data_IF_092536812150
#
_entry.id   IF_092536812150
#
_cell.length_a   1.000
_cell.length_b   1.000
_cell.length_c   1.000
_cell.angle_alpha   90.00
_cell.angle_beta   90.00
_cell.angle_gamma   90.00
#
_symmetry.space_group_name_H-M   'P 1'
#
loop_
_entity.id
_entity.type
_entity.pdbx_description
1 polymer ?
#
# COMPACT_ATOMS: atom_id res chain seq x y z
N UNK A 1 9.73 0.10 -14.25
CA UNK A 1 9.90 1.09 -15.11
C UNK A 1 9.85 2.55 -15.07
N UNK A 2 8.62 2.70 -14.56
CA UNK A 2 8.11 4.08 -14.05
C UNK A 2 8.84 4.66 -12.49
N UNK A 3 8.78 3.53 -11.56
CA UNK A 3 9.25 3.55 -10.53
C UNK A 3 11.06 4.17 -10.34
N UNK A 4 11.52 3.62 -11.70
CA UNK A 4 12.47 3.98 -11.78
C UNK A 4 13.08 5.29 -12.47
N UNK A 5 12.21 5.54 -13.59
CA UNK A 5 11.98 6.97 -13.85
C UNK A 5 11.87 8.81 -12.71
N UNK A 6 10.89 7.91 -11.88
CA UNK A 6 11.29 9.02 -10.94
C UNK A 6 11.98 8.44 -9.54
N UNK A 7 12.56 7.53 -9.90
CA UNK A 7 13.82 7.27 -8.46
C UNK A 7 13.00 7.10 -7.01
N UNK A 8 11.85 6.69 -7.42
CA UNK A 8 10.80 6.24 -6.20
C UNK A 8 11.77 5.53 -5.14
N UNK A 9 11.29 6.11 -3.89
CA UNK A 9 12.01 5.31 -2.54
C UNK A 9 11.92 3.60 -2.34
N UNK A 10 10.38 3.55 -2.64
CA UNK A 10 10.22 2.58 -2.36
C UNK A 10 10.10 1.41 -3.37
N UNK A 11 10.45 -0.04 -2.69
CA UNK A 11 10.60 -1.49 -3.89
C UNK A 11 9.76 -1.97 -3.19
N UNK A 12 8.26 -1.40 -3.08
CA UNK A 12 6.75 -1.93 -3.05
C UNK A 12 6.24 -1.74 -4.00
N UNK A 13 5.52 -2.41 -4.99
CA UNK A 13 5.00 -3.02 -6.06
C UNK A 13 3.47 -2.44 -5.69
N UNK A 14 2.77 -3.03 -4.55
CA UNK A 14 1.23 -2.63 -4.39
C UNK A 14 1.19 -1.73 -3.79
N UNK A 15 -0.06 -1.18 -4.62
CA UNK A 15 -0.43 0.26 -4.33
C UNK A 15 0.05 1.38 -4.60
N UNK A 16 1.34 1.14 -5.40
CA UNK A 16 1.89 2.18 -6.20
C UNK A 16 1.40 2.74 -7.21
N UNK A 17 0.92 4.31 -7.18
CA UNK A 17 0.73 4.86 -7.98
C UNK A 17 1.34 5.61 -9.32
N UNK A 18 1.11 5.57 -10.50
CA UNK A 18 1.19 5.98 -11.38
C UNK A 18 0.94 6.37 -12.24
N UNK A 19 1.51 7.58 -12.70
CA UNK A 19 0.40 8.81 -13.19
C UNK A 19 0.77 8.25 -14.90
N UNK A 20 -0.37 8.68 -15.51
CA UNK A 20 -1.15 8.11 -16.97
C UNK A 20 0.65 9.17 -17.80
N UNK A 21 0.46 10.21 -17.48
CA UNK A 21 1.84 10.79 -17.94
C UNK A 21 3.60 10.21 -17.99
N UNK A 22 3.56 9.90 -17.13
CA UNK A 22 4.84 8.81 -17.30
C UNK A 22 4.74 7.11 -17.25
N UNK A 23 3.59 6.95 -17.51
CA UNK A 23 3.50 5.82 -18.89
C UNK A 23 3.56 6.01 -20.18
N UNK A 24 2.95 7.35 -20.41
CA UNK A 24 3.49 7.76 -22.00
C UNK A 24 4.61 7.61 -21.87
N UNK A 25 5.74 8.23 -21.25
CA UNK A 25 7.30 8.93 -21.43
C UNK A 25 7.65 7.17 -21.09
N UNK A 26 7.41 6.24 -20.50
CA UNK A 26 8.09 5.01 -20.73
C UNK A 26 7.46 4.11 -22.01
N UNK A 27 6.16 4.03 -22.59
CA UNK A 27 6.30 4.04 -24.05
C UNK A 27 6.70 4.07 -25.19
N UNK A 28 6.90 5.87 -25.03
CA UNK A 28 8.15 6.42 -25.98
C UNK A 28 9.49 6.08 -26.01
N UNK A 29 9.79 5.62 -24.80
CA UNK A 29 11.24 5.15 -24.73
C UNK A 29 11.11 3.60 -25.18
N UNK A 30 10.31 2.74 -25.24
CA UNK A 30 10.39 1.23 -25.69
C UNK A 30 10.07 1.40 -26.73
N UNK A 31 8.95 2.24 -27.66
CA UNK A 31 9.20 2.50 -29.35
C UNK A 31 10.07 2.57 -29.79
N UNK A 32 11.32 3.24 -29.18
CA UNK A 32 12.33 3.98 -29.77
C UNK A 32 13.44 2.98 -29.80
N UNK A 33 13.00 1.25 -29.11
CA UNK A 33 14.41 0.90 -28.89
C UNK A 33 14.03 -0.61 -29.41
N UNK A 34 14.89 -1.54 -29.81
CA UNK A 34 14.55 -3.03 -30.11
C UNK A 34 13.75 -4.11 -29.18
N UNK A 35 13.41 -5.20 -29.65
CA UNK A 35 12.72 -5.99 -28.99
C UNK A 35 14.01 -6.73 -28.39
N UNK A 36 14.71 -6.89 -29.04
CA UNK A 36 15.86 -7.61 -28.19
C UNK A 36 16.55 -6.84 -26.41
N UNK A 37 16.35 -5.22 -26.92
CA UNK A 37 16.83 -4.87 -25.59
C UNK A 37 15.72 -4.68 -24.52
N UNK A 38 14.43 -4.88 -25.27
CA UNK A 38 13.42 -4.39 -24.67
C UNK A 38 13.37 -5.54 -23.15
N UNK A 39 13.36 -7.11 -23.96
CA UNK A 39 13.54 -8.05 -23.13
C UNK A 39 14.74 -8.31 -21.73
N UNK A 40 15.67 -7.23 -22.40
CA UNK A 40 16.84 -6.95 -21.16
C UNK A 40 16.59 -5.98 -20.04
N UNK A 41 15.43 -5.25 -20.34
CA UNK A 41 14.86 -4.63 -19.45
C UNK A 41 14.44 -5.31 -17.94
N UNK A 42 15.25 -4.78 -16.53
CA UNK A 42 14.90 -5.37 -15.25
C UNK A 42 13.29 -5.25 -15.39
N UNK A 43 12.50 -6.50 -15.08
CA UNK A 43 11.27 -6.06 -14.82
C UNK A 43 10.24 -6.05 -15.95
N UNK A 44 11.07 -6.58 -16.91
CA UNK A 44 10.26 -7.39 -18.68
C UNK A 44 10.29 -9.02 -18.46
N UNK A 45 9.69 -9.63 -18.17
CA UNK A 45 9.71 -10.81 -18.61
C UNK A 45 10.36 -11.39 -19.75
N UNK A 46 11.27 -12.06 -20.66
CA UNK A 46 11.43 -12.24 -21.78
C UNK A 46 10.14 -13.06 -22.35
N UNK A 47 8.95 -13.83 -21.23
CA UNK A 47 8.15 -14.25 -22.56
C UNK A 47 6.99 -13.44 -22.64
N UNK A 48 7.08 -12.08 -22.36
CA UNK A 48 5.86 -11.08 -22.11
C UNK A 48 6.67 -9.45 -22.97
N UNK A 49 8.08 -9.80 -23.48
CA UNK A 49 8.99 -8.11 -23.81
C UNK A 49 7.81 -8.05 -25.40
N UNK A 50 7.17 -9.10 -26.26
CA UNK A 50 6.26 -8.92 -27.29
C UNK A 50 5.40 -8.28 -27.44
N UNK A 51 4.42 -8.53 -25.86
CA UNK A 51 3.11 -7.93 -25.77
C UNK A 51 3.38 -6.81 -24.61
N UNK A 52 4.76 -6.62 -24.29
CA UNK A 52 4.55 -5.68 -23.52
C UNK A 52 4.27 -3.74 -23.55
N UNK A 53 4.57 -3.62 -24.92
CA UNK A 53 4.20 -2.41 -25.64
C UNK A 53 2.25 -2.49 -25.82
N UNK A 54 1.67 -3.12 -26.11
CA UNK A 54 0.28 -3.31 -26.55
C UNK A 54 -0.12 -3.23 -25.32
N UNK A 55 0.28 -3.80 -24.31
CA UNK A 55 -0.13 -3.96 -22.88
C UNK A 55 -0.25 -2.65 -22.58
N UNK A 56 1.09 -1.76 -22.53
CA UNK A 56 0.68 -0.28 -22.01
C UNK A 56 -0.48 0.46 -22.75
N UNK A 57 -0.07 0.30 -23.97
CA UNK A 57 -1.27 1.53 -24.79
C UNK A 57 -2.82 0.43 -24.41
N UNK A 58 -3.27 -0.31 -23.95
CA UNK A 58 -4.12 -0.96 -23.94
C UNK A 58 -4.52 0.02 -22.08
N UNK A 59 -3.50 -0.31 -21.43
CA UNK A 59 -4.20 0.37 -20.19
C UNK A 59 -4.21 1.97 -20.23
N UNK A 60 -3.78 2.42 -20.99
CA UNK A 60 -3.54 3.90 -21.39
C UNK A 60 -5.14 4.04 -22.40
N UNK A 61 -5.32 3.44 -23.10
CA UNK A 61 -6.41 3.78 -23.71
C UNK A 61 -7.41 3.69 -23.07
N UNK A 62 -7.66 2.63 -22.13
CA UNK A 62 -8.89 2.19 -20.59
C UNK A 62 -8.66 3.66 -19.90
N UNK A 63 -7.76 3.85 -19.24
CA UNK A 63 -7.50 4.82 -18.50
C UNK A 63 -7.78 6.81 -19.35
N UNK A 64 -7.58 6.78 -20.05
CA UNK A 64 -8.37 7.99 -21.17
C UNK A 64 -9.31 7.93 -21.29
N UNK A 65 -10.47 6.39 -22.05
CA UNK A 65 -11.88 6.48 -22.11
C UNK A 65 -12.57 6.58 -20.71
N UNK A 66 -12.04 6.33 -19.51
CA UNK A 66 -12.67 6.39 -18.13
C UNK A 66 -12.00 7.57 -17.10
N UNK A 67 -11.68 8.67 -17.95
CA UNK A 67 -10.70 10.32 -17.39
C UNK A 67 -10.74 10.12 -16.48
N UNK A 68 -9.18 9.06 -16.30
CA UNK A 68 -8.52 8.72 -15.15
C UNK A 68 -6.76 9.08 -15.46
N UNK A 69 -6.31 9.76 -14.46
CA UNK A 69 -4.57 10.13 -15.07
C UNK A 69 -3.59 9.58 -13.90
N UNK A 70 -4.25 8.51 -12.99
CA UNK A 70 -3.91 7.22 -12.51
C UNK A 70 -3.88 6.23 -12.59
N UNK A 71 -3.08 5.65 -12.60
CA UNK A 71 -3.15 3.50 -12.43
C UNK A 71 -2.91 3.07 -10.96
N UNK A 72 -3.56 2.42 -10.28
CA UNK A 72 -3.03 2.04 -9.08
C UNK A 72 -3.02 0.71 -9.02
N UNK A 73 -1.24 0.23 -9.02
CA UNK A 73 -0.50 -1.00 -9.45
C UNK A 73 -1.46 -2.20 -8.46
N UNK A 74 -1.98 -3.23 -8.55
CA UNK A 74 -2.32 -4.17 -7.60
C UNK A 74 -1.15 -5.65 -7.97
N UNK A 75 -0.98 -6.00 -6.62
CA UNK A 75 -0.01 -7.17 -6.53
C UNK A 75 -0.95 -8.50 -6.94
N UNK A 76 -2.44 -8.23 -6.35
CA UNK A 76 -3.70 -9.14 -6.65
C UNK A 76 -3.77 -9.50 -7.87
N UNK A 77 -4.47 -10.27 -8.54
CA UNK A 77 -4.70 -10.76 -9.79
C UNK A 77 -6.51 -11.23 -10.01
N UNK A 78 -6.92 -11.65 -11.00
CA UNK A 78 -8.18 -12.61 -11.15
C UNK A 78 -8.49 -13.54 -10.57
N UNK A 79 -7.61 -13.92 -10.02
CA UNK A 79 -7.52 -15.45 -9.41
C UNK A 79 -8.01 -15.16 -7.82
N UNK A 80 -7.38 -14.00 -7.23
CA UNK A 80 -7.37 -13.59 -5.96
C UNK A 80 -8.63 -13.30 -5.85
N UNK A 81 -8.86 -12.64 -6.88
CA UNK A 81 -10.70 -11.78 -6.60
C UNK A 81 -11.60 -12.85 -6.88
N UNK A 82 -11.22 -13.74 -7.86
CA UNK A 82 -12.62 -14.91 -7.44
C UNK A 82 -12.66 -15.62 -6.27
N UNK A 83 -11.48 -15.91 -5.69
CA UNK A 83 -11.23 -16.94 -4.63
C UNK A 83 -11.77 -15.99 -3.50
N UNK A 84 -11.75 -14.77 -3.30
CA UNK A 84 -12.36 -13.59 -2.19
C UNK A 84 -14.26 -13.22 -2.66
N UNK A 85 -14.38 -13.87 -4.00
CA UNK A 85 -16.02 -13.76 -3.88
C UNK A 85 -16.15 -14.87 -3.55
N UNK A 86 -15.85 -16.08 -3.64
CA UNK A 86 -16.31 -17.44 -2.94
C UNK A 86 -16.28 -17.72 -1.30
N UNK A 87 -15.04 -16.87 -1.11
CA UNK A 87 -14.73 -17.49 0.46
C UNK A 87 -15.77 -15.94 1.14
N UNK A 88 -15.70 -14.76 0.59
CA UNK A 88 -16.46 -14.09 1.61
C UNK A 88 -17.65 -14.19 0.88
N UNK A 89 -18.84 -14.41 2.04
CA UNK A 89 -20.17 -14.72 2.15
C UNK A 89 -20.70 -13.15 1.86
N UNK A 90 -21.11 -13.32 0.76
CA UNK A 90 -21.90 -11.57 0.31
C UNK A 90 -23.32 -11.85 0.98
N UNK A 91 -23.43 -11.38 2.07
CA UNK A 91 -25.03 -10.89 2.56
C UNK A 91 -25.34 -9.94 1.72
N UNK A 92 -24.58 -9.05 1.16
CA UNK A 92 -25.08 -7.96 0.39
C UNK A 92 -24.78 -7.77 -1.02
N UNK A 93 -25.22 -6.90 -1.66
CA UNK A 93 -24.58 -6.75 -3.33
C UNK A 93 -23.76 -6.57 -3.51
N UNK A 94 -22.57 -5.80 -2.41
CA UNK A 94 -21.43 -5.08 -2.58
C UNK A 94 -20.20 -6.61 -2.01
N UNK A 95 -19.48 -6.76 -1.95
CA UNK A 95 -18.93 -8.22 -1.42
C UNK A 95 -17.66 -7.51 -0.71
N UNK A 96 -16.79 -6.75 -0.99
CA UNK A 96 -15.94 -6.16 0.19
C UNK A 96 -16.35 -4.60 0.15
N UNK A 97 -17.01 -4.10 1.24
CA UNK A 97 -17.66 -2.62 1.00
C UNK A 97 -15.65 -1.70 1.73
N UNK A 98 -14.91 -2.24 2.47
CA UNK A 98 -13.92 -1.60 3.44
C UNK A 98 -12.57 -2.97 2.85
N UNK A 99 -12.03 -2.50 1.58
CA UNK A 99 -10.88 -3.34 1.41
C UNK A 99 -9.93 -3.39 2.21
N UNK A 100 -9.70 -1.95 3.16
CA UNK A 100 -8.49 -2.06 4.06
C UNK A 100 -8.61 -2.36 5.33
N UNK A 101 -9.93 -2.55 5.81
CA UNK A 101 -10.30 -2.88 7.21
C UNK A 101 -9.96 -4.78 7.13
N UNK A 102 -10.69 -5.52 5.72
CA UNK A 102 -10.60 -6.72 5.65
C UNK A 102 -9.26 -7.04 5.42
N UNK A 103 -7.98 -5.80 4.32
CA UNK A 103 -6.51 -6.65 4.86
C UNK A 103 -6.02 -6.57 5.74
N UNK A 104 -6.20 -5.19 6.41
CA UNK A 104 -5.88 -5.37 7.73
C UNK A 104 -6.22 -6.56 9.21
N UNK A 105 -7.40 -7.21 9.04
CA UNK A 105 -7.78 -8.07 9.61
C UNK A 105 -6.74 -9.39 9.21
N UNK A 106 -6.37 -9.55 8.02
CA UNK A 106 -5.98 -11.01 7.73
C UNK A 106 -4.66 -10.59 8.20
N UNK A 107 -4.17 -9.54 8.48
CA UNK A 107 -2.82 -9.24 8.47
C UNK A 107 -2.36 -9.42 10.47
N UNK A 108 -3.38 -8.93 10.94
CA UNK A 108 -3.13 -8.73 12.44
C UNK A 108 -3.79 -10.20 12.45
N UNK A 109 -4.67 -10.99 12.31
CA UNK A 109 -4.99 -12.28 12.21
C UNK A 109 -3.85 -13.60 12.28
N UNK A 110 -2.83 -13.07 11.29
CA UNK A 110 -1.60 -13.32 10.56
C UNK A 110 -0.24 -13.49 11.83
N UNK A 111 -0.37 -12.22 12.20
CA UNK A 111 0.90 -11.71 13.43
C UNK A 111 0.47 -12.01 14.75
N UNK A 112 -0.91 -11.17 14.98
CA UNK A 112 -1.55 -10.79 16.14
C UNK A 112 -3.22 -11.19 16.95
N UNK A 113 -3.14 -12.71 16.38
CA UNK A 113 -4.09 -13.41 16.77
C UNK A 113 -5.32 -12.89 17.62
N UNK A 114 -3.95 -13.47 19.01
CA UNK A 114 -4.89 -13.79 20.31
C UNK A 114 -5.03 -11.91 20.83
N UNK A 115 -4.15 -10.95 20.31
CA UNK A 115 -4.48 -9.75 20.80
C UNK A 115 -5.47 -8.75 20.31
N UNK A 116 -6.66 -9.46 19.07
CA UNK A 116 -7.40 -9.05 18.11
C UNK A 116 -8.42 -7.97 18.65
N UNK A 117 -9.07 -8.38 19.94
CA UNK A 117 -10.01 -7.48 20.75
C UNK A 117 -9.37 -6.59 21.79
N UNK A 118 -7.82 -6.46 21.75
CA UNK A 118 -7.13 -5.36 22.23
C UNK A 118 -6.86 -4.19 20.92
N UNK A 119 -6.24 -4.87 19.67
CA UNK A 119 -6.28 -3.80 18.95
C UNK A 119 -7.44 -2.96 18.36
N UNK A 120 -8.29 -3.99 17.64
CA UNK A 120 -10.11 -3.24 18.24
C UNK A 120 -10.40 -2.00 19.23
N UNK A 121 -9.81 -2.19 20.76
CA UNK A 121 -10.40 -1.53 21.20
C UNK A 121 -9.33 -0.55 21.38
N UNK A 122 -7.72 -0.23 21.45
CA UNK A 122 -6.95 0.52 20.80
C UNK A 122 -7.07 1.32 19.37
N UNK A 123 -7.90 0.46 18.92
CA UNK A 123 -8.18 1.62 17.36
C UNK A 123 -9.95 2.25 17.98
N UNK A 124 -10.60 1.84 18.51
CA UNK A 124 -11.84 2.65 18.90
C UNK A 124 -11.38 3.69 20.07
N UNK A 125 -10.77 3.86 20.80
CA UNK A 125 -10.18 4.67 21.70
C UNK A 125 -9.20 5.47 21.15
N UNK A 126 -8.21 5.46 19.79
CA UNK A 126 -7.69 6.06 18.89
C UNK A 126 -8.79 7.40 18.03
N UNK A 127 -9.68 6.75 17.76
CA UNK A 127 -10.81 7.31 16.92
C UNK A 127 -11.32 7.99 18.08
N UNK A 128 -11.55 8.16 18.88
CA UNK A 128 -13.20 8.74 19.59
C UNK A 128 -11.37 10.06 20.14
N UNK A 129 -11.01 9.55 20.60
CA UNK A 129 -9.12 10.69 21.07
C UNK A 129 -9.19 11.93 19.87
N UNK A 130 -9.47 11.28 18.49
CA UNK A 130 -8.94 12.08 17.71
C UNK A 130 -9.96 12.76 16.89
N UNK A 131 -11.19 12.59 16.83
CA UNK A 131 -12.42 13.28 16.87
C UNK A 131 -12.29 14.47 17.86
N UNK A 132 -12.56 13.73 19.73
CA UNK A 132 -12.18 15.09 20.37
C UNK A 132 -11.44 15.93 20.44
N UNK A 133 -9.95 15.70 19.98
CA UNK A 133 -9.04 16.28 19.97
C UNK A 133 -8.64 17.59 18.53
N UNK A 134 -9.84 17.25 17.59
CA UNK A 134 -9.78 17.85 16.42
C UNK A 134 -8.98 19.31 16.25
N UNK A 135 -10.22 20.40 17.37
CA UNK A 135 -9.15 21.40 17.68
C UNK A 135 -7.68 21.57 17.86
N UNK A 136 -7.03 20.70 18.47
CA UNK A 136 -5.71 20.96 19.19
C UNK A 136 -4.63 20.61 17.86
N UNK A 137 -5.48 19.48 17.13
CA UNK A 137 -4.19 18.63 15.92
C UNK A 137 -4.68 18.82 14.63
N UNK A 138 -5.34 19.67 14.51
CA UNK A 138 -6.21 20.33 12.92
C UNK A 138 -5.81 19.57 11.76
N UNK A 139 -5.58 18.26 12.28
CA UNK A 139 -5.68 17.17 11.13
C UNK A 139 -6.09 17.12 9.71
N UNK A 140 -6.52 16.84 8.77
CA UNK A 140 -7.48 16.79 8.12
C UNK A 140 -7.96 15.44 8.12
N UNK A 141 -9.21 15.08 8.21
CA UNK A 141 -10.01 14.28 7.73
C UNK A 141 -9.38 12.65 6.93
N UNK A 142 -8.75 12.89 5.93
CA UNK A 142 -8.16 11.61 5.73
C UNK A 142 -6.74 10.93 6.64
N UNK A 143 -6.48 11.85 7.42
CA UNK A 143 -5.57 10.94 8.54
C UNK A 143 -6.16 9.75 9.70
N UNK A 144 -7.54 9.96 9.28
CA UNK A 144 -8.06 8.74 10.19
C UNK A 144 -8.07 7.42 9.55
N UNK A 145 -7.41 7.34 8.48
CA UNK A 145 -7.06 6.13 7.81
C UNK A 145 -5.73 5.64 7.94
N UNK A 146 -5.02 6.75 8.26
CA UNK A 146 -3.76 6.10 9.07
C UNK A 146 -3.54 6.28 10.16
N UNK A 147 -4.39 6.60 11.49
CA UNK A 147 -4.72 6.28 12.27
C UNK A 147 -5.02 4.77 12.76
N UNK A 148 -6.36 4.69 11.91
CA UNK A 148 -6.41 3.15 11.84
C UNK A 148 -6.11 2.36 11.69
N UNK A 149 -4.84 2.56 10.40
CA UNK A 149 -3.66 1.59 10.20
C UNK A 149 -2.74 1.48 11.66
N UNK A 150 -2.08 2.23 11.73
CA UNK A 150 -1.48 2.59 12.90
C UNK A 150 -2.04 2.28 14.18
N UNK A 151 -2.74 2.22 14.58
CA UNK A 151 -3.81 1.38 16.08
C UNK A 151 -4.10 0.24 15.88
N UNK A 152 -4.63 -0.17 14.64
CA UNK A 152 -4.75 -1.69 14.60
C UNK A 152 -3.90 -2.88 14.37
N UNK A 153 -2.87 -2.40 14.24
CA UNK A 153 -1.27 -2.96 13.39
C UNK A 153 -0.06 -2.61 14.78
N UNK A 154 -0.52 -1.88 15.34
CA UNK A 154 0.48 -1.28 16.76
C UNK A 154 1.46 -2.26 16.58
N UNK A 155 0.94 -3.53 17.30
CA UNK A 155 1.72 -4.61 17.83
C UNK A 155 2.00 -5.90 17.03
N UNK A 156 1.86 -5.58 15.83
CA UNK A 156 1.57 -6.58 14.74
C UNK A 156 3.23 -7.27 14.93
N UNK A 157 4.44 -6.70 15.19
CA UNK A 157 5.78 -6.56 15.34
C UNK A 157 5.91 -7.79 16.47
N UNK A 158 5.26 -7.56 17.30
CA UNK A 158 5.49 -8.48 18.32
C UNK A 158 5.54 -10.21 18.40
N UNK A 159 5.31 -10.45 17.63
CA UNK A 159 5.48 -11.81 16.77
C UNK A 159 6.70 -12.10 16.35
N UNK A 160 7.34 -11.33 15.42
CA UNK A 160 8.88 -11.19 15.23
C UNK A 160 10.43 -11.10 17.10
N UNK A 161 9.57 -10.19 17.51
CA UNK A 161 10.80 -9.64 18.69
C UNK A 161 9.79 -8.94 19.38
N UNK A 162 9.58 -8.78 20.87
CA UNK A 162 8.67 -8.32 22.03
C UNK A 162 8.98 -7.30 22.07
N UNK A 163 10.67 -7.29 22.52
CA UNK A 163 11.54 -6.19 22.96
C UNK A 163 11.92 -4.93 22.01
N UNK A 164 11.29 -5.60 20.44
CA UNK A 164 11.43 -4.30 19.43
C UNK A 164 10.12 -4.09 18.19
N UNK A 165 9.21 -4.59 19.39
CA UNK A 165 7.76 -4.91 18.17
C UNK A 165 7.81 -3.41 17.73
N UNK A 166 7.82 -2.48 18.16
CA UNK A 166 7.53 -1.04 17.69
C UNK A 166 8.02 -0.94 16.34
N UNK A 167 9.46 -1.03 16.23
CA UNK A 167 10.19 -0.85 15.25
C UNK A 167 10.14 -2.23 13.92
N UNK A 168 10.01 -3.54 14.60
CA UNK A 168 9.14 -4.50 13.63
C UNK A 168 8.08 -4.48 12.93
N UNK A 169 7.08 -3.47 13.68
CA UNK A 169 5.69 -3.08 13.55
C UNK A 169 5.67 -2.29 12.18
N UNK A 170 6.48 -1.63 12.51
CA UNK A 170 7.21 -1.09 10.62
C UNK A 170 7.28 -1.60 9.85
N UNK A 171 8.15 -2.61 10.08
CA UNK A 171 8.48 -3.68 8.58
C UNK A 171 7.83 -4.15 8.65
N UNK A 172 6.79 -4.80 9.43
CA UNK A 172 5.64 -5.30 9.18
C UNK A 172 4.73 -4.95 8.23
N UNK A 173 4.22 -3.25 8.70
CA UNK A 173 3.42 -2.41 7.55
C UNK A 173 3.97 -2.75 6.39
N UNK A 174 4.98 -2.23 6.00
CA UNK A 174 6.17 -1.96 4.91
C UNK A 174 6.51 -2.84 4.12
N UNK A 175 6.48 -4.30 4.79
CA UNK A 175 6.45 -5.00 4.41
C UNK A 175 5.28 -6.55 3.81
N UNK A 176 3.61 -5.95 4.81
CA UNK A 176 2.52 -7.10 4.20
C UNK A 176 2.18 -6.12 3.52
N UNK A 177 1.40 -7.28 2.08
CA UNK A 177 0.36 -6.79 1.15
C UNK A 177 -0.91 -6.28 1.52
N UNK A 178 -1.06 -4.96 2.47
CA UNK A 178 -2.33 -4.33 2.98
C UNK A 178 -2.40 -3.29 1.35
N UNK A 179 -3.92 -4.07 1.32
CA UNK A 179 -4.98 -3.41 0.19
C UNK A 179 -5.51 -2.37 0.89
N UNK A 180 -5.95 -1.40 -0.41
CA UNK A 180 -6.35 -0.42 0.12
C UNK A 180 -5.83 1.05 0.50
N UNK A 181 -5.03 1.15 1.09
CA UNK A 181 -3.68 1.52 1.56
C UNK A 181 -2.46 2.67 1.00
N UNK A 182 -2.66 3.98 0.50
CA UNK A 182 -1.45 4.41 -0.47
C UNK A 182 -0.25 4.54 0.26
N UNK A 183 0.94 4.31 -0.41
CA UNK A 183 2.39 4.38 0.47
C UNK A 183 2.83 5.41 1.37
N UNK A 184 2.21 6.29 0.96
CA UNK A 184 2.64 7.20 1.67
C UNK A 184 1.41 6.99 3.33
N UNK A 185 0.26 6.65 3.33
CA UNK A 185 -0.33 6.25 4.48
C UNK A 185 0.08 4.65 5.16
N UNK A 186 0.57 4.09 4.08
CA UNK A 186 1.50 2.76 4.81
C UNK A 186 2.61 3.50 5.83
N UNK A 187 3.48 4.33 5.13
CA UNK A 187 4.73 4.88 5.61
C UNK A 187 4.39 5.87 6.98
N UNK A 188 3.28 6.72 7.24
CA UNK A 188 3.18 7.61 8.12
C UNK A 188 2.16 6.45 8.92
N UNK A 189 1.91 5.31 8.89
CA UNK A 189 1.73 4.73 9.58
C UNK A 189 2.63 3.61 10.52
N UNK A 190 3.52 3.36 9.49
CA UNK A 190 4.97 2.44 10.18
C UNK A 190 5.23 3.47 10.85
N UNK A 191 5.48 4.43 10.79
CA UNK A 191 6.17 5.78 11.49
C UNK A 191 4.99 5.81 12.78
N UNK A 192 4.46 5.94 12.80
CA UNK A 192 3.67 6.30 14.00
C UNK A 192 3.99 4.95 15.01
N UNK A 193 3.37 3.55 13.97
CA UNK A 193 4.05 2.67 15.03
C UNK A 193 4.93 2.16 15.61
N UNK A 194 6.11 2.88 14.99
CA UNK A 194 7.83 2.67 15.36
C UNK A 194 8.00 3.48 16.66
N UNK A 195 7.21 4.54 16.64
CA UNK A 195 7.14 5.44 17.98
C UNK A 195 5.89 5.21 19.14
N UNK A 196 5.58 4.25 18.80
CA UNK A 196 3.97 4.23 20.19
C UNK A 196 4.54 3.95 21.08
N UNK A 197 5.62 2.99 21.61
CA UNK A 197 7.00 2.90 22.88
C UNK A 197 7.33 4.07 23.03
N UNK A 198 7.43 5.00 22.60
CA UNK A 198 8.38 6.86 22.97
C UNK A 198 9.54 6.61 21.78
N UNK A 199 10.19 7.81 21.89
CA UNK A 199 11.45 7.33 20.35
C UNK A 199 11.03 8.96 19.90
N UNK A 200 12.27 9.10 19.35
CA UNK A 200 12.40 10.11 17.79
C UNK A 200 12.17 9.42 16.70
N UNK A 201 12.09 9.73 15.70
CA UNK A 201 12.19 9.91 14.54
C UNK A 201 13.58 10.32 13.98
N UNK A 202 14.91 9.85 13.86
CA UNK A 202 16.21 10.30 13.18
C UNK A 202 15.34 10.84 11.99
N UNK A 203 15.68 12.35 11.69
CA UNK A 203 15.29 12.79 10.45
C UNK A 203 15.87 12.71 9.29
N UNK A 204 16.88 11.67 9.51
CA UNK A 204 17.48 10.86 8.14
C UNK A 204 17.21 9.85 8.06
N UNK A 205 16.27 9.00 8.67
CA UNK A 205 15.33 7.84 8.20
C UNK A 205 13.85 8.44 7.35
N UNK A 206 13.31 9.56 7.71
CA UNK A 206 12.19 10.38 7.17
C UNK A 206 12.66 10.94 5.72
N UNK A 207 14.20 11.65 5.53
CA UNK A 207 14.57 12.41 4.72
C UNK A 207 14.78 11.33 3.53
N UNK A 208 14.68 10.28 3.47
CA UNK A 208 15.07 8.37 2.39
C UNK A 208 13.15 9.00 1.81
N UNK A 209 12.25 9.13 2.28
CA UNK A 209 11.16 9.10 1.96
C UNK A 209 10.21 10.57 1.67
N UNK A 210 10.98 11.91 0.78
CA UNK A 210 10.42 13.20 1.76
C UNK A 210 10.02 13.10 0.14
N UNK A 211 9.54 12.65 -1.03
CA UNK A 211 9.20 13.07 -2.58
C UNK A 211 7.76 12.66 -2.37
#
# INVERSE_FOLDING_TARGET
MVKKLRKYPLDIENNYVMEIADCKKVLDQICSIDIDKTKKIKGVSEARADVFVAAIIINLCVAQKLNRENLVVSVKGIIEGVLYTHVIESTQEKPISDVLGFSMTGQVMYYDEENLKHNEQVYNLSMLLFKQLRVLHKLPRNYTKILRLASFMHDCGARINYSNHAKNGFNVIMGSDICGATHRELLLAGFAVSLHCGGDIAMSEFIKYKD
#
